data_IF_400248835873
#
_entry.id   IF_400248835873
#
_cell.length_a   1.000
_cell.length_b   1.000
_cell.length_c   1.000
_cell.angle_alpha   90.00
_cell.angle_beta   90.00
_cell.angle_gamma   90.00
#
_symmetry.space_group_name_H-M   'P 1'
#
loop_
_entity.id
_entity.type
_entity.pdbx_description
1 polymer ?
#
# COMPACT_ATOMS: atom_id res chain seq x y z
N UNK A 1 0.18 9.74 2.71
CA UNK A 1 0.62 8.63 2.27
C UNK A 1 1.92 8.19 3.00
N UNK A 2 2.38 6.99 3.56
CA UNK A 2 3.26 6.74 3.97
C UNK A 2 3.99 5.53 2.85
N UNK A 3 5.40 5.31 2.71
CA UNK A 3 5.80 4.57 2.00
C UNK A 3 7.17 4.21 2.69
N UNK A 4 7.37 2.68 2.91
CA UNK A 4 8.54 2.12 3.58
C UNK A 4 8.98 1.66 2.32
N UNK A 5 10.72 1.64 2.37
CA UNK A 5 10.96 0.55 1.16
C UNK A 5 12.40 -0.04 2.08
N UNK A 6 12.33 -1.36 2.16
CA UNK A 6 13.29 -2.27 2.43
C UNK A 6 14.20 -3.28 2.00
N UNK A 7 15.29 -3.48 1.90
CA UNK A 7 16.26 -3.76 1.21
C UNK A 7 17.61 -3.20 0.81
N UNK A 8 18.85 -3.55 -0.02
CA UNK A 8 19.49 -3.05 -0.02
C UNK A 8 19.45 -1.80 -1.50
N UNK A 9 19.37 -1.02 -0.50
CA UNK A 9 18.63 0.37 -1.16
C UNK A 9 20.56 0.75 -2.02
N UNK A 10 20.05 1.31 -3.32
CA UNK A 10 21.56 1.35 -4.05
C UNK A 10 22.52 0.92 -4.04
N UNK A 11 22.10 -0.35 -3.81
CA UNK A 11 23.40 -1.42 -3.58
C UNK A 11 24.34 -1.66 -2.92
N UNK A 12 24.25 -0.95 -1.40
CA UNK A 12 24.76 -0.76 -0.29
C UNK A 12 25.17 -2.65 0.00
N UNK A 13 26.13 -3.02 0.89
CA UNK A 13 26.51 -4.69 1.28
C UNK A 13 25.26 -4.73 2.16
N UNK A 14 24.75 -4.02 3.10
CA UNK A 14 23.62 -4.16 3.83
C UNK A 14 22.11 -3.46 3.80
N UNK A 15 21.75 -4.32 4.27
CA UNK A 15 20.07 -4.02 3.68
C UNK A 15 19.54 -2.75 4.93
N UNK A 16 18.85 -1.87 4.63
CA UNK A 16 18.37 -0.70 5.15
C UNK A 16 16.79 -0.28 5.11
N UNK A 17 16.11 0.18 5.65
CA UNK A 17 14.88 0.38 5.75
C UNK A 17 14.60 1.68 5.59
N UNK A 18 14.14 2.79 4.70
CA UNK A 18 14.03 3.84 4.90
C UNK A 18 12.15 3.95 4.72
N UNK A 19 11.85 5.08 5.58
CA UNK A 19 10.29 5.40 5.68
C UNK A 19 10.30 6.79 5.09
N UNK A 20 9.41 7.11 3.74
CA UNK A 20 8.48 8.74 3.96
C UNK A 20 7.25 8.52 4.44
N UNK A 21 6.94 9.77 4.73
CA UNK A 21 5.42 9.57 5.22
C UNK A 21 5.21 11.32 5.02
N UNK A 22 4.04 11.56 4.44
CA UNK A 22 3.67 12.48 3.99
C UNK A 22 2.32 13.08 4.66
N UNK A 23 1.95 13.69 5.38
CA UNK A 23 0.01 13.85 6.10
C UNK A 23 0.06 12.83 6.85
N UNK A 24 -1.45 12.42 7.53
CA UNK A 24 -1.50 11.76 8.54
C UNK A 24 -2.09 10.61 8.14
N UNK A 25 -1.65 9.40 8.57
CA UNK A 25 -1.84 7.77 8.39
C UNK A 25 -2.31 7.30 9.54
N UNK A 26 -3.22 7.62 9.80
CA UNK A 26 -3.82 6.68 11.42
C UNK A 26 -3.73 5.51 11.69
N UNK A 27 -3.15 4.97 11.50
CA UNK A 27 -2.90 2.77 11.42
C UNK A 27 -3.90 2.51 12.83
N UNK A 28 -4.04 3.42 13.58
CA UNK A 28 -4.55 2.80 15.09
C UNK A 28 -6.57 2.92 14.71
N UNK A 29 -6.68 3.89 13.85
CA UNK A 29 -8.17 4.05 13.45
C UNK A 29 -9.02 3.55 12.70
N UNK A 30 -9.94 2.40 13.22
CA UNK A 30 -10.38 1.28 12.25
C UNK A 30 -11.60 1.95 11.53
N UNK A 31 -11.97 3.40 11.70
CA UNK A 31 -12.83 3.73 11.09
C UNK A 31 -11.99 4.49 9.48
N UNK A 32 -10.41 4.41 9.31
CA UNK A 32 -9.64 5.21 8.31
C UNK A 32 -9.93 4.56 7.15
N UNK A 33 -10.05 4.61 6.22
CA UNK A 33 -10.12 3.87 4.84
C UNK A 33 -8.64 3.89 4.65
N UNK A 34 -8.16 2.96 4.44
CA UNK A 34 -6.73 3.00 4.27
C UNK A 34 -6.44 1.54 3.16
N UNK A 35 -6.04 1.87 2.19
CA UNK A 35 -5.13 0.85 1.07
C UNK A 35 -3.79 0.93 1.64
N UNK A 36 -3.35 -0.65 1.89
CA UNK A 36 -2.09 -1.09 2.00
C UNK A 36 -1.22 -1.72 0.51
N UNK A 37 -0.63 -1.66 0.08
CA UNK A 37 -0.46 -2.03 -1.19
C UNK A 37 1.19 -2.73 -0.63
N UNK A 38 1.67 -4.08 -1.04
CA UNK A 38 3.11 -4.65 -0.66
C UNK A 38 3.51 -4.76 -2.30
N UNK A 39 4.72 -4.79 -2.57
CA UNK A 39 4.97 -4.97 -4.16
C UNK A 39 6.66 -4.79 -4.21
N UNK A 40 7.62 -5.84 -4.92
CA UNK A 40 8.50 -6.18 -4.97
C UNK A 40 9.39 -6.21 -6.01
N UNK A 41 10.33 -5.52 -6.09
CA UNK A 41 10.91 -4.50 -6.84
C UNK A 41 13.06 -6.03 -7.31
N UNK A 42 12.26 -6.57 -8.13
CA UNK A 42 13.69 -7.19 -8.15
C UNK A 42 15.07 -6.61 -9.13
N UNK A 43 16.32 -6.40 -8.22
CA UNK A 43 17.26 -5.63 -8.86
C UNK A 43 17.99 -6.53 -8.68
N UNK A 44 19.20 -6.40 -9.70
CA UNK A 44 20.74 -7.15 -9.60
C UNK A 44 21.20 -7.01 -8.40
N UNK A 45 20.70 -6.73 -7.56
CA UNK A 45 21.68 -6.40 -6.06
C UNK A 45 20.63 -7.72 -5.01
N UNK A 46 19.61 -7.94 -5.09
CA UNK A 46 18.28 -8.96 -4.92
C UNK A 46 17.21 -7.77 -4.46
N UNK A 47 16.42 -8.24 -4.07
CA UNK A 47 15.24 -8.12 -3.71
C UNK A 47 14.89 -6.77 -2.82
N UNK A 48 14.02 -5.82 -3.35
CA UNK A 48 13.75 -4.50 -2.73
C UNK A 48 11.89 -4.71 -2.26
N UNK A 49 12.11 -4.33 -1.27
CA UNK A 49 10.15 -4.50 -0.69
C UNK A 49 9.94 -2.92 -0.27
N UNK A 50 8.60 -2.71 -1.40
CA UNK A 50 8.10 -1.95 -1.13
C UNK A 50 6.70 -2.02 -0.49
N UNK A 51 6.53 -1.19 0.57
CA UNK A 51 5.26 -1.56 1.49
C UNK A 51 4.87 0.04 1.00
N UNK A 52 3.40 0.52 1.05
CA UNK A 52 2.27 1.49 0.95
C UNK A 52 1.22 1.92 1.35
N UNK A 53 1.12 2.97 2.30
CA UNK A 53 -0.10 3.10 2.80
C UNK A 53 -0.84 4.43 2.07
N UNK A 54 -1.97 4.52 1.90
CA UNK A 54 -2.56 5.48 1.15
C UNK A 54 -4.07 5.71 1.77
N UNK A 55 -4.35 6.64 2.72
CA UNK A 55 -5.10 7.12 3.63
C UNK A 55 -6.42 8.15 2.62
N UNK A 56 -7.46 7.29 2.27
CA UNK A 56 -8.12 8.22 1.58
C UNK A 56 -8.78 8.95 2.18
N UNK A 57 -9.41 8.63 3.75
CA UNK A 57 -10.44 8.92 4.49
C UNK A 57 -10.58 8.80 5.34
N UNK A 58 -12.13 9.06 6.14
CA UNK A 58 -12.32 8.48 6.84
C UNK A 58 -14.00 7.67 6.80
N UNK A 59 -14.37 6.52 6.70
CA UNK A 59 -15.68 6.15 5.85
C UNK A 59 -17.06 6.15 7.55
N UNK A 60 -17.60 7.25 7.07
CA UNK A 60 -18.54 7.65 7.85
C UNK A 60 -19.92 7.09 6.87
N UNK A 61 -20.74 5.89 7.52
CA UNK A 61 -21.79 5.02 7.37
C UNK A 61 -22.91 5.98 6.59
N UNK A 62 -22.50 6.66 5.34
CA UNK A 62 -23.55 7.08 4.66
C UNK A 62 -23.44 7.05 2.89
N UNK A 63 -22.82 5.93 2.42
CA UNK A 63 -23.08 5.83 0.94
C UNK A 63 -23.17 4.51 1.11
N UNK A 64 -24.07 3.91 -0.14
CA UNK A 64 -24.47 3.16 -0.46
C UNK A 64 -23.64 2.40 -0.86
N UNK A 65 -23.46 1.21 -1.06
CA UNK A 65 -22.68 0.30 -1.41
C UNK A 65 -23.27 0.27 -3.19
N UNK A 66 -22.52 1.09 -3.97
CA UNK A 66 -22.20 1.01 -5.50
C UNK A 66 -21.85 -0.16 -5.80
N UNK A 67 -22.40 -1.27 -6.62
CA UNK A 67 -21.51 -2.44 -7.00
C UNK A 67 -20.90 -2.28 -7.62
N UNK A 68 -19.75 -2.89 -7.21
CA UNK A 68 -18.70 -3.76 -7.94
C UNK A 68 -18.85 -4.75 -8.74
N UNK A 69 -19.08 -4.84 -10.32
CA UNK A 69 -18.57 -6.23 -11.35
C UNK A 69 -19.41 -7.20 -11.07
N UNK A 70 -20.18 -7.73 -11.29
CA UNK A 70 -20.99 -8.57 -12.28
C UNK A 70 -20.82 -8.46 -13.85
N UNK A 71 -19.80 -8.73 -14.34
CA UNK A 71 -19.34 -8.69 -15.54
C UNK A 71 -18.58 -9.61 -16.19
N UNK A 72 -18.62 -10.59 -15.79
CA UNK A 72 -17.39 -11.90 -16.37
C UNK A 72 -17.71 -13.75 -16.06
N UNK A 73 -19.34 -13.34 -16.31
CA UNK A 73 -20.10 -14.70 -16.22
C UNK A 73 -20.58 -15.20 -17.65
N UNK A 74 -20.04 -14.27 -19.04
CA UNK A 74 -21.01 -14.62 -20.11
C UNK A 74 -19.52 -15.65 -21.04
N UNK A 75 -19.20 -16.67 -20.52
CA UNK A 75 -18.10 -16.90 -21.32
C UNK A 75 -17.30 -18.39 -20.72
N UNK A 76 -18.32 -19.47 -20.50
CA UNK A 76 -18.25 -20.78 -20.36
C UNK A 76 -19.24 -21.22 -20.28
#
# INVERSE_FOLDING_TARGET
>A
VKVICSGRLGGAEMARTEQYHEGRVPLHTLRADIDYGFAEANTTYGIIGVKVWIFKGEVFESAEVAPADTADAAAR
#
